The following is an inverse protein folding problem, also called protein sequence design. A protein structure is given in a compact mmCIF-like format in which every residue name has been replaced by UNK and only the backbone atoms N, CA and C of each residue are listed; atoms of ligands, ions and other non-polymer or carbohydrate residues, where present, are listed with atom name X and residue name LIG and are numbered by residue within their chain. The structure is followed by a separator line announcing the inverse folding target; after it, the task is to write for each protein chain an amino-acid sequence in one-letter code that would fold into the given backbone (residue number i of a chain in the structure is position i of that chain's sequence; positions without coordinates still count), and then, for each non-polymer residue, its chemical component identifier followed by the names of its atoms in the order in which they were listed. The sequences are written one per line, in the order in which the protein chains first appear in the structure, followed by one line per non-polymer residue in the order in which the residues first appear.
data_IF_672488852583
#
_entry.id   IF_672488852583
#
_cell.length_a   1.000
_cell.length_b   1.000
_cell.length_c   1.000
_cell.angle_alpha   90.00
_cell.angle_beta   90.00
_cell.angle_gamma   90.00
#
_symmetry.space_group_name_H-M   'P 1'
#
loop_
_entity.id
_entity.type
_entity.pdbx_description
1 polymer ?
#
# COMPACT_ATOMS: atom_id res chain seq x y z
N UNK A 1 -19.37 5.54 -0.46
CA UNK A 1 -18.52 6.40 0.33
C UNK A 1 -19.10 6.73 2.14
N UNK A 2 -18.60 6.35 2.94
CA UNK A 2 -19.26 6.67 3.99
C UNK A 2 -18.32 7.54 4.94
N UNK A 3 -17.53 7.50 5.12
CA UNK A 3 -16.25 9.20 5.49
C UNK A 3 -15.36 9.34 4.45
N UNK A 4 -14.86 10.98 4.22
CA UNK A 4 -13.91 11.35 4.06
C UNK A 4 -13.24 12.29 4.57
N UNK A 5 -11.77 12.71 4.91
CA UNK A 5 -10.95 13.53 5.63
C UNK A 5 -10.03 13.83 4.83
N UNK A 6 -9.96 15.16 3.96
CA UNK A 6 -8.78 15.59 3.24
C UNK A 6 -7.45 15.97 4.13
N UNK A 7 -8.06 16.44 5.51
CA UNK A 7 -7.14 16.81 5.87
C UNK A 7 -6.41 18.22 5.87
N UNK A 8 -7.18 19.27 4.81
CA UNK A 8 -6.89 20.33 4.08
C UNK A 8 -7.41 21.37 5.34
N UNK A 9 -8.26 21.08 6.06
CA UNK A 9 -8.70 21.93 6.90
C UNK A 9 -7.67 21.54 8.20
N UNK A 10 -7.99 22.31 9.16
CA UNK A 10 -7.41 22.27 10.73
C UNK A 10 -8.18 21.31 11.59
N UNK A 11 -9.33 21.14 11.10
CA UNK A 11 -10.93 20.56 11.79
C UNK A 11 -10.96 18.98 11.88
N UNK A 12 -10.54 18.58 10.98
CA UNK A 12 -10.67 17.75 10.47
C UNK A 12 -12.05 16.58 10.49
N UNK A 13 -12.22 17.64 9.26
CA UNK A 13 -13.97 17.70 8.68
C UNK A 13 -13.79 16.46 7.80
N UNK A 14 -15.11 15.85 8.18
CA UNK A 14 -15.83 14.54 7.34
C UNK A 14 -16.54 15.10 6.20
N UNK A 15 -16.21 14.98 5.26
CA UNK A 15 -16.72 15.67 3.45
C UNK A 15 -17.90 14.75 3.22
N UNK A 16 -17.78 13.57 3.80
CA UNK A 16 -19.37 12.71 3.10
C UNK A 16 -19.99 13.01 4.07
N UNK A 17 -21.64 12.38 3.42
CA UNK A 17 -22.78 12.76 3.25
C UNK A 17 -23.01 12.56 5.05
N UNK A 18 -22.54 11.68 6.22
CA UNK A 18 -22.13 11.61 7.13
C UNK A 18 -21.86 12.43 8.38
N UNK A 19 -20.84 13.02 7.88
CA UNK A 19 -19.97 13.99 8.73
C UNK A 19 -19.71 13.83 9.97
N UNK A 20 -18.87 12.41 10.28
CA UNK A 20 -18.43 11.80 10.74
C UNK A 20 -17.11 12.56 11.92
N UNK A 21 -17.64 13.31 12.80
CA UNK A 21 -16.36 14.12 13.32
C UNK A 21 -15.12 13.16 14.10
N UNK A 22 -13.82 13.76 13.89
CA UNK A 22 -12.55 13.60 14.34
C UNK A 22 -12.22 14.05 15.69
N UNK A 23 -12.17 13.49 16.52
CA UNK A 23 -11.66 14.11 18.03
C UNK A 23 -9.86 13.77 18.19
N UNK A 24 -9.18 15.06 18.28
CA UNK A 24 -7.41 15.16 18.44
C UNK A 24 -7.62 15.12 17.34
N UNK A 25 -7.60 16.16 16.60
CA UNK A 25 -7.00 16.50 14.93
C UNK A 25 -5.06 16.68 15.34
N UNK A 26 -4.38 15.38 14.75
CA UNK A 26 -3.09 15.55 14.55
C UNK A 26 -3.17 17.53 13.86
N UNK A 27 -1.33 17.64 14.34
CA UNK A 27 -1.14 19.32 13.43
C UNK A 27 -0.76 19.10 11.91
N UNK A 28 -1.20 20.03 11.54
CA UNK A 28 -1.29 19.90 9.71
C UNK A 28 0.35 20.12 9.71
N UNK A 29 0.97 19.26 8.28
CA UNK A 29 1.53 19.27 7.93
C UNK A 29 1.90 19.61 6.70
N UNK A 30 2.87 19.18 5.75
CA UNK A 30 3.04 19.01 3.97
C UNK A 30 1.94 18.54 3.56
N UNK A 31 1.48 19.15 2.78
CA UNK A 31 0.32 18.45 1.81
C UNK A 31 0.83 17.37 0.60
N UNK A 32 0.50 16.36 -0.34
CA UNK A 32 1.06 16.05 -0.92
C UNK A 32 1.22 16.61 -2.26
N UNK A 33 0.79 17.55 -3.15
CA UNK A 33 0.69 18.09 -3.90
C UNK A 33 1.03 19.68 -3.78
N UNK A 34 1.96 19.95 -3.35
CA UNK A 34 1.92 21.50 -2.58
C UNK A 34 0.93 22.52 -2.25
N UNK A 35 -0.56 21.91 -2.45
CA UNK A 35 -1.48 22.67 -2.11
C UNK A 35 -1.94 21.96 -0.87
N UNK A 36 -3.21 22.48 0.00
CA UNK A 36 -3.71 21.62 1.29
C UNK A 36 -2.83 21.50 2.14
N UNK A 37 -3.55 20.40 3.20
CA UNK A 37 -2.66 19.84 3.96
C UNK A 37 -2.53 18.69 4.91
N UNK A 38 -1.70 17.78 5.31
CA UNK A 38 -1.42 16.67 5.82
C UNK A 38 -1.19 16.81 7.35
N UNK A 39 -2.09 15.58 7.96
CA UNK A 39 -1.51 15.14 9.30
C UNK A 39 -0.14 14.93 9.81
N UNK A 40 0.49 15.67 10.59
CA UNK A 40 1.90 15.02 11.11
C UNK A 40 1.64 14.16 11.87
N UNK A 41 2.09 12.51 11.90
CA UNK A 41 2.13 11.70 12.76
C UNK A 41 4.46 11.52 13.31
N UNK A 42 3.77 12.42 14.50
CA UNK A 42 5.04 12.52 15.33
C UNK A 42 5.59 11.27 16.03
N UNK A 43 4.88 10.11 15.87
CA UNK A 43 5.39 8.64 16.81
C UNK A 43 4.42 8.68 18.47
N UNK A 44 3.79 9.63 18.42
CA UNK A 44 3.24 9.83 20.15
C UNK A 44 2.04 9.82 20.25
N UNK A 45 1.41 10.74 19.39
CA UNK A 45 -0.23 11.28 19.32
C UNK A 45 -0.85 10.79 18.28
N UNK A 46 -1.91 10.12 18.44
CA UNK A 46 -2.85 9.38 17.78
C UNK A 46 -4.49 10.51 17.12
N UNK A 47 -4.96 10.66 16.16
CA UNK A 47 -6.13 10.86 15.33
C UNK A 47 -7.23 9.89 15.58
N UNK A 48 -8.25 10.31 16.63
CA UNK A 48 -9.68 9.13 16.67
C UNK A 48 -10.41 10.09 16.04
N UNK A 49 -11.23 9.02 15.47
CA UNK A 49 -12.40 8.88 14.46
C UNK A 49 -13.34 8.03 15.10
N UNK A 50 -14.28 8.27 16.27
CA UNK A 50 -15.13 7.76 17.13
C UNK A 50 -16.34 6.68 16.17
N UNK A 51 -16.02 5.48 16.23
CA UNK A 51 -17.15 4.68 15.59
C UNK A 51 -18.54 5.55 15.43
N UNK A 52 -18.97 5.34 14.69
CA UNK A 52 -20.71 5.83 13.81
C UNK A 52 -20.81 4.58 13.18
N UNK A 53 -22.61 4.39 13.12
CA UNK A 53 -23.39 3.70 13.05
C UNK A 53 -23.18 3.20 11.30
N UNK A 54 -22.32 4.22 10.16
CA UNK A 54 -22.23 4.36 9.02
C UNK A 54 -21.00 3.16 8.93
N UNK A 55 -20.86 2.66 9.60
CA UNK A 55 -19.60 1.67 9.74
C UNK A 55 -19.38 0.42 9.61
N UNK A 56 -21.22 0.05 10.00
CA UNK A 56 -21.30 -1.30 10.84
C UNK A 56 -21.78 -1.49 9.35
N UNK A 57 -20.36 -1.82 8.40
CA UNK A 57 -20.83 -2.61 7.02
C UNK A 57 -20.74 -4.46 7.02
N UNK A 58 -20.77 -4.92 6.35
CA UNK A 58 -20.35 -6.38 5.82
C UNK A 58 -19.08 -6.25 4.76
N UNK A 59 -18.82 -5.34 4.13
CA UNK A 59 -17.60 -5.25 2.94
C UNK A 59 -17.23 -3.79 3.34
N UNK A 60 -15.44 -3.34 3.12
CA UNK A 60 -15.11 -2.16 3.48
C UNK A 60 -13.98 -2.40 2.01
N UNK A 61 -13.94 -0.51 2.15
CA UNK A 61 -12.80 -0.31 1.00
C UNK A 61 -11.80 1.12 2.14
N UNK A 62 -10.64 1.16 2.87
CA UNK A 62 -10.22 2.06 3.35
C UNK A 62 -9.14 2.64 2.00
N UNK A 63 -9.31 3.68 1.98
CA UNK A 63 -8.54 4.76 1.10
C UNK A 63 -7.65 5.59 1.95
N UNK A 64 -5.65 5.70 1.93
CA UNK A 64 -5.44 7.02 2.49
C UNK A 64 -4.07 7.09 1.94
N UNK A 65 -3.29 7.99 2.28
CA UNK A 65 -2.24 8.47 1.78
C UNK A 65 -1.00 8.75 2.74
N UNK A 66 -0.06 7.98 2.66
CA UNK A 66 1.30 7.60 3.72
C UNK A 66 2.38 8.43 3.26
N UNK A 67 3.26 9.04 3.98
CA UNK A 67 4.35 9.68 3.85
C UNK A 67 5.31 9.31 4.98
N UNK A 68 6.45 8.46 4.81
CA UNK A 68 7.17 7.79 6.16
C UNK A 68 8.40 8.74 6.07
N UNK A 69 8.84 9.31 7.00
CA UNK A 69 10.28 10.22 7.13
C UNK A 69 11.40 9.53 8.23
N UNK A 70 10.55 8.58 9.09
CA UNK A 70 11.37 7.78 9.50
C UNK A 70 11.77 6.13 9.04
N UNK A 71 13.35 5.56 9.12
CA UNK A 71 13.13 4.18 9.28
C UNK A 71 12.54 3.10 9.68
N UNK A 72 12.96 1.99 10.17
CA UNK A 72 12.33 0.37 10.98
C UNK A 72 13.07 1.05 12.23
N UNK A 73 12.33 0.98 13.04
CA UNK A 73 12.69 1.20 14.52
C UNK A 73 13.02 -0.14 15.66
N UNK A 74 12.70 -0.72 14.73
CA UNK A 74 12.73 -2.72 15.54
C UNK A 74 11.42 -2.66 16.09
N UNK A 75 9.98 -1.75 16.09
CA UNK A 75 8.85 -2.26 16.62
C UNK A 75 7.53 -2.56 15.81
N UNK A 76 6.91 -2.46 16.18
CA UNK A 76 5.18 -2.61 14.81
C UNK A 76 4.81 -1.28 15.20
N UNK A 77 4.29 -0.31 13.99
CA UNK A 77 4.65 0.58 13.90
C UNK A 77 3.01 0.64 13.57
N UNK A 78 1.62 1.45 14.35
CA UNK A 78 0.44 1.66 13.78
C UNK A 78 0.10 2.88 12.85
N UNK A 79 -0.21 2.09 11.69
CA UNK A 79 -0.45 3.80 10.79
C UNK A 79 -1.98 4.08 10.53
N UNK A 80 -2.98 2.78 10.73
CA UNK A 80 -4.53 3.03 10.91
C UNK A 80 -4.70 1.85 11.82
N UNK A 81 -5.62 2.10 12.56
CA UNK A 81 -6.44 0.69 13.72
C UNK A 81 -7.95 1.15 13.78
N UNK A 82 -8.58 -0.16 13.54
CA UNK A 82 -9.99 -0.10 13.82
C UNK A 82 -10.17 -1.28 14.85
N UNK A 83 -10.40 -0.79 16.27
CA UNK A 83 -10.85 -1.30 17.21
C UNK A 83 -10.68 -0.77 18.44
N UNK A 84 -11.54 -1.53 19.43
CA UNK A 84 -11.64 -1.53 20.55
C UNK A 84 -10.19 -1.72 21.76
N UNK A 85 -10.14 -3.23 20.93
CA UNK A 85 -8.67 -3.72 21.74
C UNK A 85 -7.74 -4.26 21.05
N UNK A 86 -6.59 -4.42 21.72
CA UNK A 86 -5.47 -5.02 20.52
C UNK A 86 -5.57 -6.33 19.86
N UNK A 87 -6.86 -7.02 19.94
CA UNK A 87 -7.31 -8.40 19.34
C UNK A 87 -8.73 -7.83 18.40
N UNK A 88 -8.91 -6.41 18.45
CA UNK A 88 -9.99 -5.63 17.05
C UNK A 88 -9.13 -5.54 15.81
N UNK A 89 -8.92 -6.32 14.89
CA UNK A 89 -7.67 -5.75 14.13
C UNK A 89 -8.36 -5.51 12.99
N UNK A 90 -9.48 -5.12 12.34
CA UNK A 90 -10.37 -5.20 11.18
C UNK A 90 -10.59 -4.10 10.47
N UNK A 91 -10.16 -3.06 9.44
CA UNK A 91 -8.70 -3.40 9.33
C UNK A 91 -7.47 -2.98 10.35
N UNK A 92 -6.87 -3.42 10.38
CA UNK A 92 -5.44 -2.38 11.00
C UNK A 92 -4.49 -2.57 10.17
N UNK A 93 -3.26 -1.47 9.96
CA UNK A 93 -2.34 -1.38 9.42
C UNK A 93 -1.00 -0.90 10.23
N UNK A 94 0.03 -1.85 9.92
CA UNK A 94 1.17 -1.86 10.91
C UNK A 94 2.29 -1.82 10.01
N UNK A 95 3.59 -1.37 10.20
CA UNK A 95 4.49 -0.97 9.58
C UNK A 95 5.65 -2.47 10.30
N UNK A 96 6.04 -3.09 9.56
CA UNK A 96 7.07 -4.28 9.69
C UNK A 96 7.76 -3.85 10.87
N UNK A 97 8.56 -4.43 12.12
CA UNK A 97 9.81 -3.90 13.21
C UNK A 97 10.85 -3.33 12.25
N UNK A 98 11.23 -4.57 11.71
CA UNK A 98 12.96 -4.42 10.91
C UNK A 98 12.86 -3.94 9.78
N UNK A 99 11.00 -3.73 9.09
CA UNK A 99 11.40 -3.75 7.46
C UNK A 99 10.13 -2.28 7.23
N UNK A 100 10.25 -1.62 6.02
CA UNK A 100 9.28 -0.79 5.73
C UNK A 100 7.86 -1.30 5.20
N UNK A 101 7.65 -2.63 5.15
CA UNK A 101 6.57 -2.75 4.50
C UNK A 101 5.32 -3.15 5.68
N UNK A 102 3.89 -2.95 4.56
CA UNK A 102 2.83 -2.75 5.66
C UNK A 102 2.47 -4.16 6.04
N UNK A 103 1.97 -4.68 7.21
CA UNK A 103 1.49 -5.69 7.52
C UNK A 103 0.15 -5.69 7.71
N UNK A 104 -1.16 -5.87 6.81
CA UNK A 104 -2.43 -5.71 6.73
C UNK A 104 -3.32 -6.84 7.58
N UNK A 105 -3.45 -6.48 8.56
CA UNK A 105 -4.43 -7.35 10.08
C UNK A 105 -5.94 -7.31 9.38
N UNK A 106 -6.61 -8.31 9.47
CA UNK A 106 -8.24 -8.42 9.79
C UNK A 106 -8.26 -9.69 10.96
N UNK A 107 -9.42 -9.56 11.64
CA UNK A 107 -9.99 -10.42 12.85
C UNK A 107 -10.83 -11.22 11.66
N UNK A 108 -11.12 -12.49 12.24
CA UNK A 108 -12.37 -13.34 11.53
C UNK A 108 -13.03 -14.05 12.91
N UNK A 109 -13.78 -15.27 12.80
CA UNK A 109 -14.48 -16.10 13.74
C UNK A 109 -13.26 -17.21 13.97
N UNK A 110 -12.24 -17.70 13.14
CA UNK A 110 -11.04 -18.41 13.68
C UNK A 110 -9.86 -17.68 14.50
N UNK A 111 -9.58 -16.42 14.06
CA UNK A 111 -8.56 -16.08 14.17
C UNK A 111 -8.79 -14.31 14.72
N UNK A 112 -8.07 -13.65 15.63
CA UNK A 112 -8.18 -12.34 15.74
C UNK A 112 -6.59 -11.76 14.63
N UNK A 113 -5.99 -12.48 14.86
CA UNK A 113 -4.89 -12.23 13.37
C UNK A 113 -4.76 -12.68 12.37
N UNK A 114 -5.42 -12.71 11.11
CA UNK A 114 -5.25 -13.32 9.88
C UNK A 114 -4.62 -11.99 9.08
N UNK A 115 -4.19 -12.20 8.19
CA UNK A 115 -3.92 -10.82 7.35
C UNK A 115 -2.92 -10.94 6.03
N UNK A 116 -2.44 -10.29 5.68
CA UNK A 116 -1.22 -10.22 4.49
C UNK A 116 -0.24 -9.18 4.91
N UNK A 117 0.79 -9.17 4.07
CA UNK A 117 1.88 -8.66 4.04
C UNK A 117 2.59 -7.73 3.00
N UNK A 118 2.45 -6.35 2.73
CA UNK A 118 2.52 -5.74 1.67
C UNK A 118 3.96 -6.35 0.73
N UNK A 119 4.15 -7.14 -0.53
CA UNK A 119 5.39 -7.21 -1.59
C UNK A 119 6.19 -6.04 -1.75
N UNK A 120 5.76 -5.01 -1.59
CA UNK A 120 6.77 -3.60 -1.77
C UNK A 120 6.89 -3.25 -0.20
N UNK A 121 8.21 -2.68 -0.44
CA UNK A 121 8.79 -1.77 0.45
C UNK A 121 8.79 -0.69 0.38
N UNK A 122 7.93 0.32 1.42
CA UNK A 122 7.73 1.93 1.66
C UNK A 122 9.16 2.50 1.79
N UNK A 123 9.02 3.18 0.44
CA UNK A 123 10.67 4.37 0.85
C UNK A 123 10.24 5.30 1.46
N UNK A 124 11.49 6.04 2.30
CA UNK A 124 11.27 6.99 2.98
C UNK A 124 11.71 7.94 1.45
N UNK A 125 10.93 9.27 2.46
CA UNK A 125 10.27 10.40 1.77
C UNK A 125 9.51 10.50 0.25
N UNK A 126 8.28 9.63 -0.06
CA UNK A 126 7.77 9.43 -0.97
C UNK A 126 5.86 9.11 -0.62
N UNK A 127 5.20 9.46 -1.05
CA UNK A 127 3.73 9.28 -0.91
C UNK A 127 3.94 7.94 -1.63
N UNK A 128 2.28 7.44 -1.13
CA UNK A 128 1.80 6.32 -1.22
C UNK A 128 0.56 6.16 -1.11
N UNK A 129 -0.40 5.94 -1.92
CA UNK A 129 -2.18 5.74 -1.22
C UNK A 129 -1.86 4.28 -1.50
N UNK A 130 -2.40 3.76 -0.02
CA UNK A 130 -2.80 2.68 0.35
C UNK A 130 -4.33 2.00 0.46
N UNK A 131 -4.57 1.27 0.29
CA UNK A 131 -6.02 0.70 -0.14
C UNK A 131 -6.18 -0.24 0.62
N UNK A 132 -7.02 -1.04 1.18
CA UNK A 132 -7.33 -1.90 1.91
C UNK A 132 -8.61 -2.29 1.51
N UNK A 133 -9.13 -3.04 0.67
CA UNK A 133 -10.52 -3.66 0.58
C UNK A 133 -10.83 -5.34 1.20
N UNK A 134 -11.50 -5.10 1.85
CA UNK A 134 -12.03 -6.60 2.71
C UNK A 134 -13.68 -6.77 2.15
N UNK A 135 -13.91 -8.50 1.43
CA UNK A 135 -15.27 -8.36 1.30
C UNK A 135 -15.24 -10.21 1.76
N UNK A 136 -16.42 -10.36 2.35
CA UNK A 136 -16.25 -11.71 2.52
C UNK A 136 -14.82 -12.31 3.19
N UNK A 137 -14.65 -13.23 2.76
CA UNK A 137 -13.16 -14.26 3.16
C UNK A 137 -11.61 -13.60 2.85
N UNK A 138 -11.93 -12.33 1.32
CA UNK A 138 -10.96 -11.90 0.93
C UNK A 138 -10.45 -10.36 1.54
N UNK A 139 -9.15 -10.42 1.39
CA UNK A 139 -8.66 -9.86 1.98
C UNK A 139 -7.82 -9.36 1.15
N UNK A 140 -7.54 -7.54 0.75
CA UNK A 140 -6.12 -6.78 -0.79
C UNK A 140 -5.72 -6.02 -0.33
N UNK A 141 -4.30 -6.38 -0.76
CA UNK A 141 -3.68 -4.36 -0.43
C UNK A 141 -3.62 -4.07 -1.60
N UNK A 142 -3.78 -2.68 -1.83
CA UNK A 142 -3.49 -2.20 -2.88
C UNK A 142 -2.34 -1.29 -2.46
N UNK A 143 -1.03 -0.47 -3.31
CA UNK A 143 -0.32 0.28 -3.73
C UNK A 143 -0.37 1.29 -4.98
N UNK A 144 -0.46 2.32 -4.92
CA UNK A 144 -1.14 3.45 -5.64
C UNK A 144 -1.87 2.82 -6.92
N UNK A 145 -2.75 2.14 -6.46
CA UNK A 145 -4.31 2.05 -7.43
C UNK A 145 -3.18 0.40 -8.03
N UNK A 146 -2.77 -0.39 -7.47
CA UNK A 146 -2.50 -1.59 -8.13
C UNK A 146 -2.55 -2.53 -7.35
N UNK A 147 -2.72 -3.27 -7.61
CA UNK A 147 -2.92 -4.55 -6.34
C UNK A 147 -1.55 -5.06 -6.15
N UNK A 148 -1.35 -4.81 -4.52
CA UNK A 148 0.24 -5.47 -4.28
C UNK A 148 0.03 -6.94 -3.82
N UNK A 149 -0.85 -7.26 -2.41
CA UNK A 149 -1.08 -8.87 -2.14
C UNK A 149 -2.62 -8.91 -1.99
N UNK A 150 -2.79 -10.08 -1.98
CA UNK A 150 -4.06 -10.84 -1.31
C UNK A 150 -3.92 -11.94 -0.74
N UNK A 151 -4.98 -12.08 0.19
CA UNK A 151 -5.11 -13.61 0.83
C UNK A 151 -6.15 -13.98 0.99
N UNK A 152 -6.85 -14.92 1.31
CA UNK A 152 -8.18 -15.63 1.21
C UNK A 152 -8.16 -16.58 3.08
N UNK A 153 -8.91 -15.32 3.90
CA UNK A 153 -9.05 -15.60 5.26
C UNK A 153 -9.27 -17.03 5.35
N UNK A 154 -9.29 -17.73 6.61
CA UNK A 154 -9.49 -19.11 6.95
C UNK A 154 -11.50 -18.42 7.31
N UNK A 155 -12.00 -17.68 7.65
CA UNK A 155 -13.09 -17.26 7.73
C UNK A 155 -13.60 -15.74 7.27
N UNK A 156 -14.74 -15.47 6.82
CA UNK A 156 -15.18 -14.40 7.14
C UNK A 156 -14.70 -12.77 7.48
N UNK A 157 -14.82 -11.88 7.15
CA UNK A 157 -13.78 -10.56 8.20
C UNK A 157 -15.02 -10.77 8.93
N UNK A 158 -14.52 -10.40 10.37
CA UNK A 158 -15.33 -9.86 11.79
C UNK A 158 -15.08 -8.24 11.58
N UNK A 159 -16.10 -7.76 11.44
CA UNK A 159 -16.04 -5.77 11.61
C UNK A 159 -16.10 -6.39 13.55
N UNK A 160 -15.73 -4.79 13.41
CA UNK A 160 -15.86 -4.29 14.83
C UNK A 160 -16.61 -2.93 15.32
N UNK A 161 -17.05 -2.64 16.47
CA UNK A 161 -17.38 -1.32 16.86
C UNK A 161 -16.50 -0.39 17.47
N UNK A 162 -15.44 -0.69 17.19
CA UNK A 162 -14.20 -0.29 17.96
C UNK A 162 -14.20 1.40 17.01
N UNK A 163 -13.55 2.61 17.48
CA UNK A 163 -13.05 3.56 16.82
C UNK A 163 -12.11 3.40 15.89
N UNK A 164 -11.54 4.22 15.40
CA UNK A 164 -10.48 4.38 14.02
C UNK A 164 -9.76 5.24 14.80
N UNK A 165 -8.31 4.89 15.10
CA UNK A 165 -7.21 5.43 15.53
C UNK A 165 -6.23 5.51 14.19
N UNK A 166 -5.62 6.85 14.27
CA UNK A 166 -4.58 6.71 12.91
C UNK A 166 -3.61 8.12 13.82
N UNK A 167 -1.78 6.89 13.06
CA UNK A 167 -0.93 7.91 13.22
C UNK A 167 0.17 6.90 14.35
N UNK A 168 -0.89 6.45 15.34
CA UNK A 168 -0.65 5.74 16.45
C UNK A 168 -2.02 5.18 16.65
N UNK A 169 -2.17 3.75 17.77
CA UNK A 169 -2.81 3.42 18.85
C UNK A 169 -2.29 3.07 19.85
N UNK A 170 -3.36 2.91 20.57
CA UNK A 170 -2.97 2.62 22.00
C UNK A 170 -1.84 1.52 22.35
N UNK A 171 -1.64 0.24 21.69
CA UNK A 171 -1.46 -0.82 21.74
C UNK A 171 -0.24 -1.19 21.05
N UNK A 172 0.54 -0.13 20.55
CA UNK A 172 1.43 -0.07 19.52
C UNK A 172 2.37 1.30 19.48
N UNK A 173 3.34 1.28 18.95
CA UNK A 173 4.07 2.51 18.42
C UNK A 173 3.62 3.55 17.76
N UNK A 174 3.84 4.47 17.65
CA UNK A 174 3.72 5.78 16.12
C UNK A 174 4.81 5.16 15.44
N UNK A 175 3.67 5.66 13.95
CA UNK A 175 4.58 5.99 12.96
C UNK A 175 5.40 7.00 12.87
N UNK A 176 6.55 7.57 12.18
CA UNK A 176 6.83 9.30 11.95
C UNK A 176 6.53 9.68 10.80
N UNK A 177 6.01 10.18 10.23
CA UNK A 177 5.22 10.57 8.60
C UNK A 177 4.19 11.62 8.58
N UNK A 178 3.55 11.45 7.56
CA UNK A 178 2.31 12.48 7.51
C UNK A 178 1.67 11.45 6.63
N UNK A 179 -0.12 11.48 7.01
CA UNK A 179 -1.26 10.85 6.37
C UNK A 179 -2.08 11.62 6.06
N UNK A 180 -2.85 11.61 4.58
CA UNK A 180 -3.21 12.19 4.08
C UNK A 180 -4.49 11.87 3.09
N UNK A 181 -5.66 12.46 3.07
CA UNK A 181 -6.85 11.26 2.06
C UNK A 181 -7.27 10.74 2.53
N UNK A 182 -8.16 10.63 3.74
CA UNK A 182 -8.68 9.22 4.32
C UNK A 182 -9.89 8.92 3.67
N UNK A 183 -10.36 7.78 3.06
CA UNK A 183 -11.61 7.60 2.73
C UNK A 183 -12.21 6.33 2.74
N UNK A 184 -13.10 6.25 3.39
CA UNK A 184 -13.96 5.27 3.51
C UNK A 184 -15.08 4.70 3.11
N UNK A 185 -15.17 3.29 2.49
CA UNK A 185 -16.19 2.80 1.52
C UNK A 185 -16.87 1.56 1.91
N UNK A 186 -18.35 1.59 1.87
CA UNK A 186 -19.19 0.44 2.73
C UNK A 186 -19.43 -0.29 1.26
N UNK A 187 -18.37 -0.67 0.42
CA UNK A 187 -18.33 -1.29 -1.21
C UNK A 187 -16.61 -1.81 -1.37
N UNK A 188 -16.30 -2.88 -2.09
CA UNK A 188 -15.29 -3.55 -2.26
C UNK A 188 -14.79 -2.33 -3.89
N UNK A 189 -13.83 -1.48 -3.62
CA UNK A 189 -13.21 -0.86 -4.43
C UNK A 189 -12.33 -2.15 -6.04
N UNK A 190 -12.19 -1.46 -6.91
CA UNK A 190 -11.65 -2.38 -7.43
C UNK A 190 -10.41 -1.76 -8.42
N UNK A 191 -9.03 -2.25 -9.23
CA UNK A 191 -8.18 -1.39 -9.57
C UNK A 191 -8.62 0.36 -10.64
N UNK A 192 -9.61 0.31 -11.17
CA UNK A 192 -10.53 0.82 -12.07
C UNK A 192 -11.04 1.93 -11.26
N UNK A 193 -11.35 1.53 -9.88
CA UNK A 193 -11.84 2.85 -9.08
C UNK A 193 -10.88 3.75 -8.27
N UNK A 194 -9.47 3.11 -8.19
CA UNK A 194 -8.61 3.12 -7.55
C UNK A 194 -7.46 4.21 -8.45
N UNK A 195 -7.43 3.54 -9.47
CA UNK A 195 -6.55 4.58 -10.30
C UNK A 195 -6.28 6.02 -10.69
N UNK A 196 -7.91 6.49 -10.62
CA UNK A 196 -8.06 7.63 -10.69
C UNK A 196 -7.44 8.40 -9.41
N UNK A 197 -7.68 8.07 -8.10
CA UNK A 197 -7.57 8.08 -6.76
C UNK A 197 -6.06 8.54 -6.61
N UNK A 198 -5.02 7.54 -7.39
CA UNK A 198 -3.67 7.57 -7.03
C UNK A 198 -2.95 8.48 -8.34
N UNK A 199 -3.74 9.17 -8.49
CA UNK A 199 -2.58 10.10 -9.99
C UNK A 199 -1.88 11.15 -9.29
N UNK A 200 -1.84 11.50 -8.08
CA UNK A 200 -0.52 12.17 -7.15
C UNK A 200 0.76 11.51 -7.21
N UNK A 201 0.59 10.39 -6.98
CA UNK A 201 1.11 9.40 -6.62
C UNK A 201 2.36 8.21 -7.63
N UNK A 202 2.16 9.38 -8.94
CA UNK A 202 2.05 8.39 -10.06
C UNK A 202 2.92 9.67 -11.02
N UNK A 203 3.76 9.09 -12.01
CA UNK A 203 4.13 9.92 -13.34
C UNK A 203 2.76 9.87 -14.23
N UNK A 204 2.29 10.50 -14.64
CA UNK A 204 1.84 10.70 -16.05
C UNK A 204 1.99 9.75 -17.19
N UNK A 205 3.26 9.23 -17.17
CA UNK A 205 2.86 8.33 -17.88
C UNK A 205 2.81 7.21 -17.51
N UNK A 206 1.96 7.01 -16.49
CA UNK A 206 1.33 6.15 -15.66
C UNK A 206 0.08 5.35 -17.52
N UNK A 207 0.69 4.90 -18.14
CA UNK A 207 0.35 3.89 -19.36
C UNK A 207 0.66 2.72 -19.58
N UNK A 208 2.12 2.37 -18.54
CA UNK A 208 2.77 1.39 -18.74
C UNK A 208 2.36 0.38 -17.97
N UNK A 209 1.91 -0.92 -18.94
CA UNK A 209 1.46 -2.18 -18.38
C UNK A 209 2.88 -2.81 -17.87
N UNK A 210 3.19 -2.24 -16.76
CA UNK A 210 4.04 -2.93 -15.93
C UNK A 210 3.70 -3.80 -14.70
N UNK A 211 4.03 -5.10 -14.87
CA UNK A 211 3.91 -5.77 -13.30
C UNK A 211 5.32 -6.09 -12.76
N UNK A 212 5.19 -6.73 -11.97
CA UNK A 212 5.96 -7.32 -11.00
C UNK A 212 6.37 -8.85 -11.32
N UNK A 213 6.81 -9.01 -12.07
CA UNK A 213 7.20 -10.80 -12.12
C UNK A 213 7.66 -11.59 -11.31
N UNK A 214 8.55 -10.72 -10.77
CA UNK A 214 9.51 -11.71 -9.63
C UNK A 214 10.18 -10.41 -8.33
N UNK A 215 10.21 -10.79 -7.28
CA UNK A 215 11.09 -9.98 -6.49
C UNK A 215 13.07 -10.36 -6.63
N UNK A 216 12.91 -11.72 -6.74
CA UNK A 216 14.31 -12.26 -6.76
C UNK A 216 14.05 -13.31 -7.33
N UNK A 217 14.72 -13.78 -8.72
CA UNK A 217 14.79 -14.47 -9.60
C UNK A 217 15.72 -14.74 -10.14
N UNK A 218 16.05 -16.20 -10.64
CA UNK A 218 16.72 -16.90 -12.01
C UNK A 218 16.49 -16.42 -13.33
N UNK A 219 17.02 -15.71 -14.14
CA UNK A 219 16.37 -15.62 -15.55
C UNK A 219 15.27 -16.46 -16.17
N UNK A 220 15.55 -17.95 -16.05
CA UNK A 220 14.22 -18.71 -16.47
C UNK A 220 12.76 -18.50 -15.93
N UNK A 221 13.26 -18.16 -14.55
CA UNK A 221 11.73 -18.01 -13.91
C UNK A 221 11.43 -16.12 -14.56
N UNK A 222 12.17 -15.61 -14.05
CA UNK A 222 12.18 -14.49 -14.59
C UNK A 222 11.44 -14.36 -16.06
N UNK A 223 11.47 -14.76 -16.84
CA UNK A 223 10.73 -15.54 -18.03
C UNK A 223 9.48 -15.66 -18.47
N UNK A 224 9.55 -16.71 -17.13
CA UNK A 224 8.01 -17.44 -16.84
C UNK A 224 7.07 -16.84 -16.08
N UNK A 225 7.90 -15.65 -15.05
CA UNK A 225 6.50 -14.97 -14.20
C UNK A 225 5.81 -13.66 -14.84
N UNK A 226 5.77 -13.99 -16.31
CA UNK A 226 5.43 -12.79 -17.10
C UNK A 226 3.34 -13.30 -17.25
N UNK A 227 2.48 -13.17 -17.20
CA UNK A 227 1.14 -13.36 -17.34
C UNK A 227 1.20 -13.00 -19.08
N UNK A 228 -0.22 -13.99 -19.61
CA UNK A 228 -0.65 -13.61 -20.90
C UNK A 228 -0.35 -12.18 -21.40
N UNK A 229 -0.21 -11.80 -22.48
CA UNK A 229 0.28 -10.17 -22.87
C UNK A 229 1.22 -9.30 -22.06
N UNK A 230 1.79 -10.30 -21.79
CA UNK A 230 3.12 -9.11 -20.87
C UNK A 230 4.36 -10.22 -21.21
N UNK A 231 5.82 -9.37 -21.58
CA UNK A 231 6.87 -10.18 -21.72
C UNK A 231 7.78 -9.58 -20.45
N UNK A 232 9.02 -10.54 -20.42
CA UNK A 232 10.07 -9.44 -19.98
C UNK A 232 10.47 -8.53 -19.90
N UNK A 233 10.66 -7.06 -19.38
CA UNK A 233 10.85 -5.83 -19.78
C UNK A 233 12.32 -6.23 -20.95
N UNK A 234 11.87 -5.24 -21.74
CA UNK A 234 13.41 -5.06 -22.61
C UNK A 234 14.29 -3.72 -22.21
N UNK A 235 15.64 -3.54 -22.14
CA UNK A 235 16.15 -2.32 -21.84
C UNK A 235 15.63 -0.65 -21.98
N UNK A 236 14.72 -0.31 -23.40
CA UNK A 236 14.31 0.36 -24.20
C UNK A 236 12.76 0.34 -23.31
N UNK A 237 12.45 -0.77 -22.84
CA UNK A 237 10.92 -0.01 -22.14
C UNK A 237 11.36 -0.41 -20.38
N UNK A 238 12.31 -0.65 -19.91
CA UNK A 238 12.73 0.12 -18.70
C UNK A 238 13.23 1.34 -18.61
N UNK A 239 13.86 1.77 -19.83
CA UNK A 239 14.13 3.26 -19.75
C UNK A 239 12.82 4.29 -20.05
N UNK A 240 11.60 3.55 -20.84
CA UNK A 240 10.61 4.16 -21.09
C UNK A 240 9.90 4.50 -19.91
N UNK A 241 9.86 3.69 -18.78
CA UNK A 241 9.23 3.89 -17.23
C UNK A 241 8.97 2.47 -16.27
N UNK A 242 9.48 1.59 -16.78
CA UNK A 242 9.41 0.33 -15.92
C UNK A 242 10.13 0.40 -14.17
N UNK A 243 11.57 1.30 -14.76
CA UNK A 243 12.28 1.38 -13.39
C UNK A 243 11.66 2.38 -12.80
N UNK A 244 11.32 3.22 -13.11
CA UNK A 244 10.39 4.64 -12.66
C UNK A 244 9.03 3.71 -11.79
N UNK A 245 8.05 3.03 -12.21
CA UNK A 245 7.36 2.28 -11.86
C UNK A 245 7.66 1.45 -10.40
N UNK A 246 8.59 0.34 -11.16
CA UNK A 246 9.16 -0.63 -10.05
C UNK A 246 9.64 0.58 -8.53
N UNK A 247 10.36 0.99 -8.85
CA UNK A 247 10.60 2.64 -7.65
C UNK A 247 9.19 3.24 -7.04
N UNK A 248 8.63 3.51 -7.49
CA UNK A 248 7.73 4.28 -7.05
C UNK A 248 6.64 3.08 -6.51
N UNK A 249 6.60 1.56 -6.77
CA UNK A 249 5.99 0.58 -6.11
C UNK A 249 6.69 0.03 -5.11
N UNK A 250 8.00 0.03 -5.34
CA UNK A 250 8.69 0.16 -3.74
C UNK A 250 9.43 -1.84 -4.16
N UNK A 251 9.20 -2.41 -5.34
CA UNK A 251 9.56 -3.27 -6.07
C UNK A 251 11.22 -4.04 -5.71
N UNK A 252 12.26 -2.56 -5.33
CA UNK A 252 13.43 -3.15 -5.29
C UNK A 252 13.75 -3.32 -3.72
N UNK A 253 13.19 -4.34 -3.18
CA UNK A 253 13.23 -5.21 -1.93
C UNK A 253 14.75 -5.97 -1.70
N UNK A 254 15.51 -6.88 -1.89
CA UNK A 254 16.08 -7.35 -2.32
C UNK A 254 17.35 -6.86 -3.22
N UNK A 255 17.11 -6.55 -4.50
CA UNK A 255 18.37 -5.70 -5.14
C UNK A 255 17.68 -4.80 -6.00
N UNK A 256 19.06 -4.03 -6.35
CA UNK A 256 18.57 -2.76 -7.57
C UNK A 256 18.76 -3.41 -8.83
N UNK A 257 18.93 -4.61 -9.12
CA UNK A 257 19.51 -5.59 -10.55
C UNK A 257 18.27 -5.77 -11.06
N UNK A 258 18.05 -5.74 -12.01
CA UNK A 258 16.87 -6.13 -13.11
C UNK A 258 17.11 -7.03 -14.06
N UNK A 259 16.54 -8.21 -14.65
CA UNK A 259 16.19 -9.17 -15.91
C UNK A 259 16.09 -8.32 -16.74
N UNK A 260 17.16 -7.82 -17.81
CA UNK A 260 16.52 -7.44 -19.29
C UNK A 260 16.37 -8.84 -20.39
N UNK A 261 14.91 -8.37 -20.84
CA UNK A 261 14.51 -9.24 -21.94
C UNK A 261 15.93 -8.68 -23.25
N UNK A 262 16.62 -10.11 -24.03
CA UNK A 262 17.31 -9.69 -24.87
C UNK A 262 16.56 -9.48 -26.71
N UNK A 263 16.92 -8.13 -26.72
CA UNK A 263 16.38 -8.13 -28.22
C UNK A 263 17.15 -7.61 -28.91
N UNK A 264 18.64 -7.24 -28.59
CA UNK A 264 19.64 -6.99 -29.82
C UNK A 264 21.03 -6.49 -28.85
N UNK A 265 22.35 -6.43 -29.57
CA UNK A 265 23.34 -6.57 -29.51
C UNK A 265 24.04 -5.41 -28.27
N UNK A 266 22.76 -4.40 -28.18
CA UNK A 266 23.06 -2.92 -26.49
C UNK A 266 23.13 -3.64 -24.78
N UNK A 267 22.33 -5.16 -24.93
CA UNK A 267 22.16 -6.12 -23.70
C UNK A 267 23.55 -5.57 -22.67
N UNK A 268 22.67 -5.68 -21.26
CA UNK A 268 23.47 -5.60 -19.62
C UNK A 268 23.34 -6.33 -19.76
N UNK A 269 22.57 -7.61 -19.67
CA UNK A 269 22.16 -8.99 -19.33
C UNK A 269 23.05 -9.84 -20.42
N UNK A 270 24.16 -10.03 -20.02
CA UNK A 270 25.07 -11.33 -20.92
C UNK A 270 24.48 -12.84 -20.75
N UNK A 271 25.15 -13.98 -21.75
CA UNK A 271 24.59 -15.38 -21.71
C UNK A 271 25.13 -15.66 -20.69
N UNK A 272 26.38 -15.18 -20.06
CA UNK A 272 27.02 -16.16 -18.58
C UNK A 272 26.21 -15.55 -17.96
N UNK A 273 25.26 -14.52 -17.45
CA UNK A 273 24.56 -14.27 -16.64
C UNK A 273 23.07 -15.08 -16.36
N UNK A 274 22.65 -14.96 -17.59
CA UNK A 274 21.51 -16.26 -17.81
C UNK A 274 21.68 -17.32 -17.75
N UNK A 275 23.00 -17.83 -17.91
CA UNK A 275 23.47 -19.37 -17.68
C UNK A 275 23.73 -19.62 -15.92
N UNK A 276 23.82 -18.23 -15.34
CA UNK A 276 24.20 -18.93 -13.83
C UNK A 276 23.07 -18.82 -12.70
N UNK A 277 22.93 -20.00 -12.43
CA UNK A 277 21.58 -20.18 -11.60
C UNK A 277 21.85 -19.93 -10.39
N UNK A 278 22.71 -18.98 -10.12
CA UNK A 278 23.06 -18.68 -8.54
C UNK A 278 22.86 -16.90 -8.61
N UNK A 279 22.63 -16.61 -9.57
CA UNK A 279 22.15 -15.04 -9.84
C UNK A 279 20.98 -15.27 -9.89
N UNK A 280 20.63 -13.77 -8.86
CA UNK A 280 18.71 -13.32 -8.81
C UNK A 280 19.19 -11.63 -8.76
N UNK A 281 18.11 -11.59 -10.02
CA UNK A 281 17.76 -10.25 -9.98
C UNK A 281 16.20 -10.19 -10.28
N UNK A 282 15.68 -8.62 -9.75
CA UNK A 282 14.07 -8.60 -10.05
C UNK A 282 13.80 -8.97 -11.71
N UNK A 283 12.52 -9.44 -11.74
CA UNK A 283 12.23 -9.70 -12.99
C UNK A 283 10.81 -8.70 -12.87
N UNK A 284 10.81 -7.77 -14.09
CA UNK A 284 9.73 -6.95 -14.24
C UNK A 284 9.06 -7.65 -15.76
N UNK A 285 7.87 -7.40 -16.10
CA UNK A 285 6.88 -7.47 -16.96
C UNK A 285 6.41 -6.58 -17.71
N UNK A 286 7.05 -6.57 -19.09
CA UNK A 286 6.03 -5.20 -19.52
C UNK A 286 5.18 -5.76 -20.50
N UNK A 287 4.09 -4.74 -20.59
CA UNK A 287 2.47 -5.63 -21.56
C UNK A 287 3.33 -5.62 -22.93
N UNK A 288 2.76 -6.49 -23.84
CA UNK A 288 2.81 -6.31 -25.08
C UNK A 288 1.69 -5.35 -25.95
N UNK A 289 2.28 -4.94 -26.60
CA UNK A 289 1.68 -3.74 -28.02
C UNK A 289 1.12 -4.64 -29.14
#
# INVERSE_FOLDING_TARGET
MIGWWTFDDKFGHDYSPNTNPMINVLKSGPAMNSQGSSLICDGESYGLIPHSSSYDVNELSVVFWVFLTQDSTGDWRSIFHKGSTSQELTPTVLLWPKERRLHVRASTQFSWNEGLDSVAILRLRRWYMITIVGSGQLLQLYLNGLLDSQVILRGPLKFNRGDIYIGKDPWHSGFKGYFDDLRLYNKPLHEKDLLPLALPAVPITFVSGVMLGCQLCNYDLALSACLDNFHMCSLEELYAGAFEMARSMGWFRFTAEVWTRNTDDQDTTTSDEMQDPDLFKLGLCCRDY
#
